data_IF_350759217181
#
_entry.id   IF_350759217181
#
_cell.length_a   1.000
_cell.length_b   1.000
_cell.length_c   1.000
_cell.angle_alpha   90.00
_cell.angle_beta   90.00
_cell.angle_gamma   90.00
#
_symmetry.space_group_name_H-M   'P 1'
#
loop_
_entity.id
_entity.type
_entity.pdbx_description
1 polymer ?
#
# COMPACT_ATOMS: atom_id res chain seq x y z
N UNK A 1 -9.47 -5.61 7.94
CA UNK A 1 -8.47 -5.20 6.75
C UNK A 1 -8.97 -6.25 5.56
N UNK A 2 -8.73 -6.42 4.32
CA UNK A 2 -9.61 -7.33 3.25
C UNK A 2 -8.59 -8.56 3.59
N UNK A 3 -9.56 -9.09 4.46
CA UNK A 3 -8.97 -10.93 4.10
C UNK A 3 -8.49 -11.97 3.43
N UNK A 4 -9.15 -11.33 2.09
CA UNK A 4 -9.04 -12.33 0.89
C UNK A 4 -8.42 -11.41 -0.44
N UNK A 5 -7.74 -11.37 -1.68
CA UNK A 5 -7.67 -11.25 -2.60
C UNK A 5 -8.95 -9.95 -3.40
N UNK A 6 -9.75 -10.95 -3.20
CA UNK A 6 -11.54 -10.86 -3.97
C UNK A 6 -11.71 -9.80 -3.29
N UNK A 7 -11.73 -9.79 -1.86
CA UNK A 7 -12.06 -8.84 -0.67
C UNK A 7 -11.37 -7.40 -1.04
N UNK A 8 -10.31 -7.72 -1.77
CA UNK A 8 -9.31 -6.29 -1.51
C UNK A 8 -9.55 -6.11 -3.30
N UNK A 9 -10.26 -6.86 -4.42
CA UNK A 9 -11.26 -6.33 -5.70
C UNK A 9 -11.82 -5.62 -5.46
N UNK A 10 -13.02 -6.29 -4.45
CA UNK A 10 -14.05 -5.94 -4.32
C UNK A 10 -14.47 -4.44 -3.47
N UNK A 11 -13.56 -4.21 -2.65
CA UNK A 11 -12.78 -2.97 -2.23
C UNK A 11 -12.41 -1.61 -3.08
N UNK A 12 -11.27 -2.50 -3.91
CA UNK A 12 -11.03 -1.38 -4.73
C UNK A 12 -11.98 -0.76 -5.58
N UNK A 13 -12.83 -1.89 -6.05
CA UNK A 13 -14.15 -1.82 -6.61
C UNK A 13 -15.02 -0.10 -6.51
N UNK A 14 -15.63 -0.55 -5.07
CA UNK A 14 -15.95 0.45 -4.34
C UNK A 14 -15.36 1.96 -4.30
N UNK A 15 -14.30 1.68 -3.83
CA UNK A 15 -13.41 3.15 -4.07
C UNK A 15 -13.13 4.20 -5.19
N UNK A 16 -13.31 3.66 -6.42
CA UNK A 16 -13.24 3.65 -7.37
C UNK A 16 -14.26 3.76 -8.60
N UNK A 17 -15.49 4.46 -8.19
CA UNK A 17 -16.74 3.78 -9.33
C UNK A 17 -16.68 4.59 -10.46
N UNK A 18 -15.86 5.50 -10.95
CA UNK A 18 -15.62 6.43 -12.28
C UNK A 18 -15.40 5.67 -13.44
N UNK A 19 -13.91 4.87 -13.28
CA UNK A 19 -13.21 4.23 -14.24
C UNK A 19 -13.78 2.93 -14.79
N UNK A 20 -13.45 2.80 -15.81
CA UNK A 20 -13.94 1.39 -16.52
C UNK A 20 -13.51 0.39 -15.87
N UNK A 21 -14.14 -1.10 -15.81
CA UNK A 21 -13.90 -2.07 -15.83
C UNK A 21 -12.64 -2.32 -15.48
N UNK A 22 -11.81 -2.50 -14.84
CA UNK A 22 -10.62 -3.42 -14.60
C UNK A 22 -10.07 -4.48 -15.20
N UNK A 23 -9.88 -4.83 -16.75
CA UNK A 23 -9.99 -6.27 -17.25
C UNK A 23 -8.75 -6.72 -16.21
N UNK A 24 -7.54 -6.81 -15.89
CA UNK A 24 -6.25 -7.37 -14.96
C UNK A 24 -6.51 -6.46 -13.56
N UNK A 25 -6.33 -6.97 -12.79
CA UNK A 25 -5.01 -5.96 -11.43
C UNK A 25 -4.19 -7.42 -11.15
N UNK A 26 -2.90 -6.74 -11.41
CA UNK A 26 -1.72 -6.74 -10.84
C UNK A 26 -1.37 -6.90 -9.47
N UNK A 27 -0.98 -7.94 -8.58
CA UNK A 27 -1.10 -7.69 -7.24
C UNK A 27 0.43 -7.82 -6.83
N UNK A 28 1.79 -6.90 -6.97
CA UNK A 28 2.99 -6.77 -7.06
C UNK A 28 3.22 -6.72 -5.04
N UNK A 29 3.53 -8.45 -4.59
CA UNK A 29 4.18 -8.31 -3.20
C UNK A 29 5.36 -6.86 -3.25
N UNK A 30 5.14 -5.95 -2.40
CA UNK A 30 6.58 -5.02 -2.39
C UNK A 30 7.27 -5.96 -0.66
N UNK A 31 8.36 -6.28 -0.43
CA UNK A 31 8.72 -6.98 0.46
C UNK A 31 9.38 -6.05 1.55
N UNK A 32 9.31 -4.82 1.39
CA UNK A 32 9.85 -3.95 2.39
C UNK A 32 9.33 -2.85 2.83
N UNK A 33 9.75 -1.73 3.33
CA UNK A 33 8.89 -0.47 4.16
C UNK A 33 8.22 -0.06 2.91
N UNK A 34 7.23 0.93 2.95
CA UNK A 34 6.59 1.84 2.37
C UNK A 34 7.63 2.91 1.64
N UNK A 35 8.30 3.46 2.74
CA UNK A 35 9.73 4.62 2.78
C UNK A 35 10.36 4.09 1.48
N UNK A 36 11.18 2.87 1.36
CA UNK A 36 11.85 2.13 0.52
C UNK A 36 11.20 2.53 -0.87
N UNK A 37 9.92 2.70 -1.20
CA UNK A 37 9.52 3.08 -2.44
C UNK A 37 10.50 4.68 -2.95
N UNK A 38 10.41 5.44 -1.76
CA UNK A 38 10.72 6.59 -2.24
C UNK A 38 12.12 6.06 -2.72
N UNK A 39 13.07 5.64 -1.29
CA UNK A 39 14.97 6.02 -1.38
C UNK A 39 15.15 4.70 -2.89
N UNK A 40 14.17 4.07 -3.40
CA UNK A 40 14.47 3.17 -4.43
C UNK A 40 13.80 4.22 -5.87
N UNK A 41 13.29 4.90 -5.84
CA UNK A 41 13.32 6.22 -6.93
C UNK A 41 11.56 5.22 -7.85
N UNK A 42 11.37 4.23 -7.33
CA UNK A 42 10.20 3.58 -7.36
C UNK A 42 9.03 4.47 -7.77
N UNK A 43 9.01 5.30 -6.76
CA UNK A 43 7.59 6.07 -6.19
C UNK A 43 7.99 7.16 -7.22
N UNK A 44 8.91 8.01 -7.60
CA UNK A 44 8.93 8.64 -9.02
C UNK A 44 8.31 8.34 -10.05
N UNK A 45 8.79 6.93 -10.48
CA UNK A 45 8.58 6.42 -11.77
C UNK A 45 6.42 5.86 -11.67
N UNK A 46 6.52 5.57 -10.77
CA UNK A 46 4.86 5.23 -10.66
C UNK A 46 4.56 6.80 -10.83
N UNK A 47 4.66 7.81 -10.43
CA UNK A 47 3.60 9.10 -10.16
C UNK A 47 4.03 10.06 -11.65
N UNK A 48 5.54 9.58 -12.20
CA UNK A 48 5.55 10.12 -13.50
C UNK A 48 5.32 9.46 -15.03
N UNK A 49 4.35 7.73 -14.31
CA UNK A 49 3.61 6.99 -15.11
C UNK A 49 1.89 7.67 -15.13
N UNK A 50 2.15 7.96 -13.94
CA UNK A 50 0.16 8.46 -13.96
C UNK A 50 0.21 9.48 -14.73
N UNK A 51 0.99 10.12 -14.42
CA UNK A 51 0.49 11.80 -14.58
C UNK A 51 0.93 11.82 -16.39
N UNK A 52 2.01 11.16 -16.65
CA UNK A 52 2.11 10.66 -18.43
C UNK A 52 0.83 10.39 -19.00
N UNK A 53 -0.16 9.85 -18.15
CA UNK A 53 -1.07 8.93 -19.43
C UNK A 53 -2.27 9.76 -18.73
N UNK A 54 -2.27 10.27 -17.41
CA UNK A 54 -3.63 11.51 -16.94
C UNK A 54 -3.18 12.77 -18.02
N UNK A 55 -3.61 13.31 -18.83
CA UNK A 55 -3.59 14.25 -19.38
C UNK A 55 -4.31 15.87 -18.73
N UNK A 56 -4.39 15.65 -17.18
CA UNK A 56 -5.28 16.43 -16.88
C UNK A 56 -4.22 16.91 -15.56
N UNK A 57 -3.82 18.02 -15.32
CA UNK A 57 -3.43 18.88 -14.53
C UNK A 57 -3.13 18.35 -13.00
N UNK A 58 -1.33 18.82 -13.01
CA UNK A 58 -0.57 17.99 -11.67
C UNK A 58 -1.38 18.04 -10.68
N UNK A 59 -1.34 16.15 -10.45
CA UNK A 59 -2.19 15.69 -9.46
C UNK A 59 -1.58 16.21 -8.09
N UNK A 60 -0.44 16.47 -8.21
CA UNK A 60 0.39 16.23 -7.10
C UNK A 60 0.20 16.34 -5.53
N UNK A 61 -0.78 17.11 -5.04
CA UNK A 61 -1.02 16.76 -3.68
C UNK A 61 -2.05 15.72 -3.06
N UNK A 62 -2.97 15.48 -3.86
CA UNK A 62 -3.48 13.79 -3.69
C UNK A 62 -2.17 12.71 -3.52
N UNK A 63 -1.20 12.52 -3.86
CA UNK A 63 -0.45 11.38 -4.50
C UNK A 63 0.45 11.54 -3.11
N UNK A 64 1.01 12.82 -2.79
CA UNK A 64 1.60 12.92 -1.29
C UNK A 64 0.88 12.15 -0.03
N UNK A 65 -0.22 12.65 0.22
CA UNK A 65 -1.14 12.67 1.19
C UNK A 65 -1.34 10.91 1.60
N UNK A 66 -1.76 10.50 -0.14
CA UNK A 66 -1.66 9.15 0.15
C UNK A 66 -0.61 8.14 0.33
N UNK A 67 0.70 8.64 0.03
CA UNK A 67 1.87 7.74 0.56
C UNK A 67 2.23 7.99 1.69
N UNK A 68 2.22 9.39 1.93
CA UNK A 68 1.81 9.42 4.13
C UNK A 68 1.15 8.65 5.09
N UNK A 69 -0.11 8.24 4.06
CA UNK A 69 -0.93 7.27 4.97
C UNK A 69 -0.86 6.52 5.06
N UNK A 70 -0.04 5.67 4.10
CA UNK A 70 0.57 4.21 3.80
C UNK A 70 1.82 4.60 4.79
N UNK A 71 2.53 5.25 5.04
CA UNK A 71 3.36 5.08 6.19
C UNK A 71 2.90 4.61 7.75
N UNK A 72 2.15 5.82 7.65
CA UNK A 72 1.55 5.66 8.93
C UNK A 72 0.76 4.74 9.35
N UNK A 73 0.11 4.04 8.40
CA UNK A 73 -0.65 2.63 7.91
C UNK A 73 0.64 1.34 8.87
N UNK A 74 1.51 1.74 7.91
CA UNK A 74 2.64 0.46 8.41
C UNK A 74 3.04 0.89 9.48
N UNK A 75 3.35 1.84 10.04
CA UNK A 75 4.03 2.30 11.44
C UNK A 75 3.07 2.01 12.52
N UNK A 76 1.76 2.32 12.20
CA UNK A 76 0.41 1.35 13.17
C UNK A 76 0.70 0.19 13.12
N UNK A 77 1.04 -0.90 12.18
CA UNK A 77 0.95 -2.26 12.00
C UNK A 77 2.33 -2.30 13.03
N UNK A 78 3.53 -1.79 12.39
CA UNK A 78 4.44 -2.20 13.77
C UNK A 78 4.40 -2.27 14.69
N UNK A 79 4.12 -1.16 15.26
CA UNK A 79 3.31 -0.92 16.73
C UNK A 79 2.70 -2.18 17.34
N UNK A 80 1.22 -2.50 16.79
CA UNK A 80 1.11 -3.53 16.87
C UNK A 80 1.76 -4.82 17.60
N UNK A 81 2.52 -5.05 15.86
CA UNK A 81 3.72 -6.35 16.20
C UNK A 81 4.15 -6.15 17.57
N UNK A 82 5.09 -4.96 17.69
CA UNK A 82 5.61 -5.22 19.11
C UNK A 82 4.40 -5.26 20.41
N UNK A 83 3.42 -5.01 20.45
CA UNK A 83 2.77 -4.84 21.05
C UNK A 83 1.98 -6.47 21.79
N UNK A 84 1.82 -6.90 20.45
CA UNK A 84 1.76 -8.19 20.33
C UNK A 84 0.26 -9.06 20.70
N UNK A 85 -0.48 -7.82 20.68
CA UNK A 85 -1.84 -8.06 20.57
C UNK A 85 -2.95 -8.62 19.78
N UNK A 86 -2.24 -8.34 18.68
CA UNK A 86 -2.48 -9.30 16.81
C UNK A 86 -2.21 -10.16 16.22
N UNK A 87 -0.61 -10.37 16.67
CA UNK A 87 -0.10 -11.30 16.16
C UNK A 87 0.66 -12.07 17.14
N UNK A 88 0.79 -13.13 17.19
CA UNK A 88 1.33 -14.84 17.55
C UNK A 88 3.17 -14.94 17.49
N UNK A 89 3.44 -14.95 18.46
CA UNK A 89 5.15 -15.27 17.87
C UNK A 89 5.38 -16.74 17.64
N UNK A 90 6.11 -16.92 16.60
CA UNK A 90 6.15 -17.93 15.50
C UNK A 90 7.66 -18.87 16.44
N UNK A 91 8.29 -17.91 16.70
CA UNK A 91 9.99 -18.44 16.62
C UNK A 91 10.55 -17.44 18.11
N UNK A 92 10.17 -18.01 19.44
CA UNK A 92 10.09 -18.26 20.89
C UNK A 92 11.89 -18.19 20.86
N UNK A 93 12.67 -17.52 21.75
CA UNK A 93 13.73 -18.23 21.76
C UNK A 93 13.22 -19.05 23.64
N UNK A 94 13.71 -20.32 23.38
CA UNK A 94 13.96 -21.04 25.12
C UNK A 94 14.83 -20.76 25.50
N UNK A 95 14.24 -19.81 26.98
CA UNK A 95 14.75 -19.51 28.04
C UNK A 95 15.08 -20.44 28.89
N UNK A 96 16.26 -21.55 29.14
CA UNK A 96 16.56 -22.00 30.00
C UNK A 96 17.16 -21.34 31.48
#
# INVERSE_FOLDING_TARGET
MARSIADRLRSIKRMRPGPPRPRDIVAVPWVGYVEAMQSSGLWNKIIDRIEGKLATQKLWKPQIRGFDELVRMERKELAQLIIGDQYETLWARSTS
#
